data_IF_957534241131
#
_entry.id   IF_957534241131
#
_cell.length_a   1.000
_cell.length_b   1.000
_cell.length_c   1.000
_cell.angle_alpha   90.00
_cell.angle_beta   90.00
_cell.angle_gamma   90.00
#
_symmetry.space_group_name_H-M   'P 1'
#
loop_
_entity.id
_entity.type
_entity.pdbx_description
1 polymer ?
#
# COMPACT_ATOMS: atom_id res chain seq x y z
N UNK A 1 7.35 -34.56 -31.79
CA UNK A 1 8.31 -34.91 -32.00
C UNK A 1 9.30 -33.23 -31.87
N UNK A 2 10.35 -33.86 -31.50
CA UNK A 2 11.32 -32.44 -31.23
C UNK A 2 10.86 -31.14 -31.62
N UNK A 3 10.98 -31.41 -32.89
CA UNK A 3 10.76 -29.88 -33.74
C UNK A 3 9.58 -29.33 -33.69
N UNK A 4 8.33 -29.83 -33.40
CA UNK A 4 7.09 -29.12 -33.06
C UNK A 4 7.23 -28.66 -31.86
N UNK A 5 7.10 -29.82 -30.61
CA UNK A 5 7.73 -29.14 -29.02
C UNK A 5 7.94 -28.02 -28.66
N UNK A 6 9.85 -27.90 -29.61
CA UNK A 6 10.83 -26.96 -29.41
C UNK A 6 9.91 -25.34 -30.33
N UNK A 7 8.99 -25.65 -31.62
CA UNK A 7 8.01 -24.60 -31.69
C UNK A 7 7.21 -24.16 -30.46
N UNK A 8 6.23 -24.84 -30.16
CA UNK A 8 5.76 -24.37 -28.66
C UNK A 8 6.24 -24.15 -27.62
N UNK A 9 7.36 -24.46 -27.40
CA UNK A 9 8.04 -23.49 -26.77
C UNK A 9 8.03 -21.98 -26.42
N UNK A 10 9.04 -22.07 -27.86
CA UNK A 10 9.36 -20.89 -28.28
C UNK A 10 7.92 -19.78 -28.36
N UNK A 11 6.87 -20.29 -28.81
CA UNK A 11 6.05 -19.73 -28.69
C UNK A 11 5.45 -19.01 -27.29
N UNK A 12 5.26 -19.97 -26.29
CA UNK A 12 5.32 -19.74 -25.08
C UNK A 12 6.62 -18.68 -24.49
N UNK A 13 7.21 -18.88 -24.66
CA UNK A 13 8.40 -17.69 -24.05
C UNK A 13 8.22 -16.47 -24.47
N UNK A 14 8.20 -16.51 -25.73
CA UNK A 14 7.38 -14.87 -26.73
C UNK A 14 6.04 -14.04 -25.99
N UNK A 15 4.76 -15.22 -25.19
CA UNK A 15 3.94 -15.00 -24.82
C UNK A 15 4.14 -14.58 -23.52
N UNK A 16 5.11 -15.44 -22.73
CA UNK A 16 5.39 -14.97 -21.19
C UNK A 16 6.49 -13.56 -21.46
N UNK A 17 7.77 -13.06 -22.32
CA UNK A 17 8.03 -11.88 -22.25
C UNK A 17 7.10 -10.93 -22.75
N UNK A 18 6.01 -10.96 -22.88
CA UNK A 18 5.01 -9.90 -23.49
C UNK A 18 4.65 -9.45 -22.32
N UNK A 19 3.89 -10.83 -21.77
CA UNK A 19 3.05 -10.57 -20.31
C UNK A 19 3.87 -9.77 -19.32
N UNK A 20 4.72 -10.69 -19.43
CA UNK A 20 6.03 -10.06 -18.09
C UNK A 20 6.38 -8.25 -18.01
N UNK A 21 6.53 -8.22 -19.42
CA UNK A 21 6.44 -6.41 -20.06
C UNK A 21 5.28 -5.55 -19.58
N UNK A 22 4.38 -6.04 -19.91
CA UNK A 22 2.82 -5.64 -19.05
C UNK A 22 3.05 -5.35 -17.86
N UNK A 23 2.86 -6.56 -16.74
CA UNK A 23 2.81 -6.45 -15.53
C UNK A 23 4.04 -5.45 -15.14
N UNK A 24 5.31 -5.12 -15.91
CA UNK A 24 5.84 -4.16 -14.88
C UNK A 24 5.40 -3.06 -15.32
N UNK A 25 4.80 -2.32 -16.75
CA UNK A 25 4.99 -1.17 -17.18
C UNK A 25 3.68 -1.01 -15.80
N UNK A 26 2.38 -1.90 -15.64
CA UNK A 26 1.84 -2.12 -14.66
C UNK A 26 2.20 -1.53 -12.69
N UNK A 27 3.07 -2.06 -12.94
CA UNK A 27 3.69 -2.55 -11.36
C UNK A 27 4.60 -0.70 -11.49
N UNK A 28 4.69 -0.37 -12.19
CA UNK A 28 5.44 1.03 -12.02
C UNK A 28 4.43 2.31 -12.24
N UNK A 29 3.61 2.00 -13.07
CA UNK A 29 2.21 2.93 -12.91
C UNK A 29 1.35 3.00 -11.30
N UNK A 30 1.26 1.76 -10.89
CA UNK A 30 1.25 1.69 -9.39
C UNK A 30 2.03 2.58 -8.44
N UNK A 31 3.52 2.31 -8.22
CA UNK A 31 4.48 2.97 -7.97
C UNK A 31 4.05 4.47 -8.21
N UNK A 32 4.03 4.67 -9.14
CA UNK A 32 3.84 5.98 -9.32
C UNK A 32 2.54 6.48 -8.23
N UNK A 33 1.33 5.75 -8.58
CA UNK A 33 0.52 6.19 -8.02
C UNK A 33 0.35 6.24 -6.23
N UNK A 34 1.37 5.20 -5.92
CA UNK A 34 1.62 4.92 -4.48
C UNK A 34 2.83 5.76 -4.08
N UNK A 35 2.92 6.61 -4.79
CA UNK A 35 4.33 7.72 -4.41
C UNK A 35 3.30 8.87 -3.10
N UNK A 36 4.34 8.75 -1.92
CA UNK A 36 3.71 9.46 -0.69
C UNK A 36 3.71 10.50 -1.20
N UNK A 37 2.76 11.61 -0.56
CA UNK A 37 2.90 12.89 -0.85
C UNK A 37 3.61 14.00 0.04
N UNK A 38 3.83 14.67 -0.61
CA UNK A 38 5.17 15.87 0.10
C UNK A 38 4.88 15.62 1.53
N UNK A 39 3.62 16.44 2.21
CA UNK A 39 3.04 16.62 3.61
C UNK A 39 2.54 15.12 4.13
N UNK A 40 2.40 13.91 3.81
CA UNK A 40 1.96 12.58 4.32
C UNK A 40 2.95 12.12 5.68
N UNK A 41 1.93 11.76 7.02
CA UNK A 41 3.13 11.89 7.82
C UNK A 41 3.58 9.84 7.94
N UNK A 42 4.37 9.72 8.70
CA UNK A 42 5.37 8.72 8.64
C UNK A 42 4.40 7.20 9.18
N UNK A 43 3.51 8.12 10.03
CA UNK A 43 2.36 7.00 10.36
C UNK A 43 1.06 7.07 9.47
N UNK A 44 1.05 7.33 8.73
CA UNK A 44 0.28 7.18 7.59
C UNK A 44 0.73 6.50 6.09
N UNK A 45 2.08 6.49 6.17
CA UNK A 45 3.08 5.50 5.33
C UNK A 45 2.15 4.32 5.93
N UNK A 46 2.39 3.47 4.19
CA UNK A 46 1.83 2.36 4.28
C UNK A 46 0.56 1.53 4.87
N UNK A 47 -0.42 2.63 4.75
CA UNK A 47 -2.18 2.87 4.67
C UNK A 47 -2.52 2.18 3.35
N UNK A 48 -2.21 1.08 2.85
CA UNK A 48 -2.83 0.85 1.57
C UNK A 48 -3.78 0.11 1.50
N UNK A 49 -5.19 -0.44 2.70
CA UNK A 49 -6.51 -0.43 2.38
C UNK A 49 -7.31 0.42 3.22
N UNK A 50 -8.37 -0.02 3.04
CA UNK A 50 -9.40 0.74 4.06
C UNK A 50 -9.39 0.60 5.36
N UNK A 51 -9.32 -0.88 5.54
CA UNK A 51 -9.49 -1.16 6.68
C UNK A 51 -8.16 -0.89 7.79
N UNK A 52 -6.61 -0.40 7.34
CA UNK A 52 -5.87 -0.23 7.71
C UNK A 52 -6.04 1.21 8.13
N UNK A 53 -6.44 1.65 7.46
CA UNK A 53 -7.09 3.34 7.10
C UNK A 53 -7.77 3.61 9.09
N UNK A 54 -8.92 2.77 8.92
CA UNK A 54 -9.97 2.90 10.00
C UNK A 54 -9.56 2.34 10.83
N UNK A 55 -8.66 1.73 11.33
CA UNK A 55 -7.78 1.17 12.41
C UNK A 55 -7.12 2.34 12.87
N UNK A 56 -5.93 3.20 12.08
CA UNK A 56 -5.35 3.78 12.48
C UNK A 56 -6.10 5.61 13.08
N UNK A 57 -7.50 5.61 12.30
CA UNK A 57 -8.36 6.46 13.21
C UNK A 57 -9.13 6.11 14.34
N UNK A 58 -9.25 4.68 14.34
CA UNK A 58 -10.04 4.09 16.11
C UNK A 58 -8.52 4.49 16.72
N UNK A 59 -7.48 4.52 16.75
CA UNK A 59 -6.62 4.28 17.69
C UNK A 59 -6.31 5.90 17.63
N UNK A 60 -6.47 6.93 16.90
CA UNK A 60 -6.31 8.65 17.35
C UNK A 60 -7.09 9.11 17.81
N UNK A 61 -8.31 8.56 17.64
CA UNK A 61 -9.64 8.87 18.50
C UNK A 61 -9.57 8.61 19.96
N UNK A 62 -8.59 7.22 19.93
CA UNK A 62 -9.05 7.11 21.44
C UNK A 62 -7.46 8.17 22.06
N UNK A 63 -6.79 7.95 21.25
CA UNK A 63 -5.51 9.03 21.63
C UNK A 63 -5.98 10.55 22.24
N UNK A 64 -6.71 10.97 21.10
CA UNK A 64 -7.37 12.15 21.78
C UNK A 64 -8.13 12.66 23.04
N UNK A 65 -9.03 11.30 23.01
CA UNK A 65 -9.91 11.11 23.80
C UNK A 65 -9.01 11.04 25.58
N UNK A 66 -8.08 10.44 25.84
CA UNK A 66 -7.47 9.87 26.44
C UNK A 66 -6.38 11.46 27.23
N UNK A 67 -5.96 12.06 25.94
CA UNK A 67 -5.23 13.44 26.03
C UNK A 67 -6.38 14.64 27.08
N UNK A 68 -7.37 14.58 26.20
CA UNK A 68 -8.90 15.23 26.73
C UNK A 68 -8.61 15.06 28.48
N UNK A 69 -8.99 14.00 28.56
CA UNK A 69 -9.27 13.28 30.11
C UNK A 69 -8.01 13.67 30.70
N UNK A 70 -7.14 13.56 30.56
CA UNK A 70 -5.47 14.06 31.28
C UNK A 70 -5.84 15.23 31.23
N UNK A 71 -5.51 16.61 30.58
CA UNK A 71 -5.83 17.66 30.20
C UNK A 71 -7.13 17.94 31.80
N UNK A 72 -8.23 17.52 31.22
CA UNK A 72 -8.97 18.23 32.57
C UNK A 72 -9.18 17.41 33.91
N UNK A 73 -8.09 16.42 34.17
CA UNK A 73 -7.99 15.86 35.36
C UNK A 73 -6.89 16.68 36.04
N UNK A 74 -6.25 16.92 35.14
CA UNK A 74 -4.91 18.48 35.85
C UNK A 74 -5.16 19.45 35.79
N UNK A 75 -6.11 19.94 34.94
CA UNK A 75 -6.78 21.13 35.77
C UNK A 75 -7.66 21.57 36.89
N UNK A 76 -8.22 20.32 36.90
CA UNK A 76 -9.35 20.33 38.29
C UNK A 76 -8.57 20.66 39.41
N UNK A 77 -6.64 19.85 39.46
CA UNK A 77 -6.18 19.44 40.83
C UNK A 77 -5.38 20.29 40.71
N UNK A 78 -5.89 21.61 40.27
CA UNK A 78 -4.95 22.71 40.22
C UNK A 78 -6.04 23.72 41.29
#
# INVERSE_FOLDING_TARGET
GLVSELGEKTAEIARLAEERKKLQEELEALQLLMTPVGDEPETARGLSTRAELIEKIRVLGQDVLDGVKYGFDNAVDQ
#
